data_IF_868104745491
#
_entry.id   IF_868104745491
#
_cell.length_a   1.000
_cell.length_b   1.000
_cell.length_c   1.000
_cell.angle_alpha   90.00
_cell.angle_beta   90.00
_cell.angle_gamma   90.00
#
_symmetry.space_group_name_H-M   'P 1'
#
loop_
_entity.id
_entity.type
_entity.pdbx_description
1 polymer ?
#
# COMPACT_ATOMS: atom_id res chain seq x y z
N UNK A 1 -20.48 -22.23 15.53
CA UNK A 1 -20.90 -21.82 14.59
C UNK A 1 -20.85 -22.58 13.09
N UNK A 2 -19.92 -22.21 13.20
CA UNK A 2 -18.76 -23.47 11.69
C UNK A 2 -18.66 -25.16 11.93
N UNK A 3 -19.01 -25.44 13.40
CA UNK A 3 -18.32 -26.66 13.32
C UNK A 3 -18.84 -28.03 12.40
N UNK A 4 -19.91 -27.66 12.18
CA UNK A 4 -20.50 -28.69 11.38
C UNK A 4 -20.89 -28.55 9.93
N UNK A 5 -20.35 -27.26 9.52
CA UNK A 5 -19.67 -26.86 8.53
C UNK A 5 -18.83 -27.20 7.45
N UNK A 6 -19.05 -27.32 6.09
CA UNK A 6 -17.67 -27.87 5.38
C UNK A 6 -16.59 -26.82 5.43
N UNK A 7 -15.30 -27.15 5.89
CA UNK A 7 -14.59 -26.05 6.06
C UNK A 7 -12.98 -27.15 4.83
N UNK A 8 -13.06 -26.38 3.72
CA UNK A 8 -11.75 -26.90 2.55
C UNK A 8 -11.71 -25.93 1.95
N UNK A 9 -10.95 -25.28 1.44
CA UNK A 9 -10.53 -24.42 0.69
C UNK A 9 -10.44 -23.02 1.39
N UNK A 10 -11.51 -22.27 1.42
CA UNK A 10 -11.58 -21.03 1.52
C UNK A 10 -13.16 -20.82 2.53
N UNK A 11 -13.23 -19.83 3.34
CA UNK A 11 -14.33 -19.62 4.42
C UNK A 11 -14.29 -18.29 4.67
N UNK A 12 -15.15 -17.77 4.14
CA UNK A 12 -15.23 -16.56 4.49
C UNK A 12 -16.23 -15.78 5.41
N UNK A 13 -15.85 -15.16 6.39
CA UNK A 13 -16.77 -14.42 7.58
C UNK A 13 -16.97 -13.46 7.59
N UNK A 14 -16.89 -12.22 6.62
CA UNK A 14 -17.15 -10.99 6.17
C UNK A 14 -16.70 -10.74 4.76
N UNK A 15 -17.80 -10.03 3.95
CA UNK A 15 -17.37 -9.66 2.68
C UNK A 15 -18.56 -8.32 2.45
N UNK A 16 -18.00 -7.58 2.40
CA UNK A 16 -18.43 -5.94 1.99
C UNK A 16 -19.43 -5.44 1.67
N UNK A 17 -19.11 -6.09 -0.23
CA UNK A 17 -20.48 -6.10 -1.02
C UNK A 17 -21.53 -7.02 -0.98
N UNK A 18 -21.90 -7.83 0.31
CA UNK A 18 -22.87 -8.24 0.62
C UNK A 18 -24.05 -7.54 1.19
N UNK A 19 -25.09 -7.92 1.34
CA UNK A 19 -26.47 -7.48 0.93
C UNK A 19 -26.56 -6.81 2.50
N UNK A 20 -25.82 -8.04 3.88
CA UNK A 20 -25.85 -7.79 5.23
C UNK A 20 -24.49 -8.28 5.63
N UNK A 21 -23.72 -7.76 5.52
CA UNK A 21 -21.75 -8.09 5.99
C UNK A 21 -21.64 -8.33 7.13
N UNK A 22 -22.69 -8.01 8.13
CA UNK A 22 -22.08 -7.75 9.71
C UNK A 22 -23.45 -8.65 10.62
N UNK A 23 -23.96 -9.52 9.86
CA UNK A 23 -24.62 -10.59 9.97
C UNK A 23 -24.88 -11.34 11.63
N UNK A 24 -23.22 -11.87 11.59
CA UNK A 24 -22.59 -12.87 12.73
C UNK A 24 -21.87 -12.11 13.17
N UNK A 25 -21.83 -10.54 12.84
CA UNK A 25 -20.76 -10.11 13.88
C UNK A 25 -21.49 -8.92 15.11
N UNK A 26 -21.05 -9.00 15.77
CA UNK A 26 -21.40 -7.98 17.07
C UNK A 26 -20.78 -6.60 16.90
N UNK A 27 -21.17 -5.16 16.82
CA UNK A 27 -20.54 -3.78 16.65
C UNK A 27 -20.92 -2.82 18.16
N UNK A 28 -19.86 -2.84 18.38
CA UNK A 28 -19.51 -1.79 19.39
C UNK A 28 -19.13 -0.32 18.72
N UNK A 29 -19.85 0.61 18.74
CA UNK A 29 -19.23 1.80 18.44
C UNK A 29 -19.09 3.08 19.62
N UNK A 30 -18.27 3.51 20.14
CA UNK A 30 -18.18 4.58 21.03
C UNK A 30 -17.21 5.84 20.51
N UNK A 31 -17.77 6.96 20.26
CA UNK A 31 -16.90 8.23 19.92
C UNK A 31 -16.18 7.57 18.14
N UNK A 32 -17.11 6.84 16.92
CA UNK A 32 -17.00 6.57 15.97
C UNK A 32 -18.17 6.21 15.61
N UNK A 33 -17.52 6.13 14.11
CA UNK A 33 -18.49 5.43 13.44
C UNK A 33 -18.26 3.47 12.63
N UNK A 34 -19.06 2.78 12.13
CA UNK A 34 -19.24 1.70 10.91
C UNK A 34 -20.16 2.11 9.91
N UNK A 35 -19.75 2.48 8.68
CA UNK A 35 -20.11 2.44 7.85
C UNK A 35 -19.73 1.69 6.49
N UNK A 36 -20.82 1.74 5.52
CA UNK A 36 -20.63 1.05 3.71
C UNK A 36 -19.82 2.62 2.86
N UNK A 37 -18.86 2.16 2.18
CA UNK A 37 -18.62 3.16 1.68
C UNK A 37 -17.90 2.86 0.67
N UNK A 38 -17.81 3.40 -0.37
CA UNK A 38 -17.17 3.21 -2.11
C UNK A 38 -15.45 3.66 -1.73
N UNK A 39 -14.69 3.03 -1.83
CA UNK A 39 -13.04 3.12 -2.00
C UNK A 39 -13.15 3.88 -3.41
N UNK A 40 -12.08 4.71 -3.61
CA UNK A 40 -11.81 5.44 -4.65
C UNK A 40 -10.72 4.54 -4.72
N UNK A 41 -9.67 3.39 -4.24
CA UNK A 41 -8.67 3.05 -5.05
C UNK A 41 -8.91 1.79 -5.66
N UNK A 42 -9.85 0.73 -5.01
CA UNK A 42 -10.47 -0.14 -5.69
C UNK A 42 -11.79 -0.26 -6.30
N UNK A 43 -12.92 1.04 -6.45
CA UNK A 43 -14.27 1.91 -7.05
C UNK A 43 -15.26 0.40 -6.61
N UNK A 44 -14.70 -0.13 -5.08
CA UNK A 44 -15.64 -0.99 -4.53
C UNK A 44 -16.42 -0.76 -2.95
N UNK A 45 -17.66 -0.89 -2.36
CA UNK A 45 -18.38 -1.17 -1.28
C UNK A 45 -17.10 -1.98 -0.28
N UNK A 46 -16.43 -1.03 0.71
CA UNK A 46 -15.79 -1.33 1.79
C UNK A 46 -16.68 -0.80 3.11
N UNK A 47 -15.79 -2.15 4.24
CA UNK A 47 -16.46 -1.94 5.20
C UNK A 47 -15.59 -0.79 5.98
N UNK A 48 -15.83 0.34 6.55
CA UNK A 48 -15.26 1.27 7.27
C UNK A 48 -15.56 1.09 8.61
N UNK A 49 -14.59 0.83 9.46
CA UNK A 49 -14.62 1.29 11.27
C UNK A 49 -13.93 1.89 11.47
N UNK A 50 -13.93 3.58 12.04
CA UNK A 50 -13.23 3.90 12.41
C UNK A 50 -13.98 5.03 14.01
N UNK A 51 -13.12 5.04 14.72
CA UNK A 51 -13.25 5.75 16.31
C UNK A 51 -11.74 5.98 16.47
N UNK A 52 -12.02 7.82 17.16
CA UNK A 52 -11.02 8.16 18.18
C UNK A 52 -10.30 7.21 19.09
N UNK A 53 -11.10 6.44 19.54
CA UNK A 53 -10.06 5.54 20.49
C UNK A 53 -10.60 3.93 19.91
N UNK A 54 -8.91 3.47 19.71
CA UNK A 54 -9.34 2.01 19.03
C UNK A 54 -9.38 0.94 19.94
N UNK A 55 -9.62 0.97 21.15
CA UNK A 55 -10.19 0.32 22.07
C UNK A 55 -11.48 0.33 22.12
N UNK A 56 -12.22 1.10 21.57
CA UNK A 56 -13.79 1.80 21.99
C UNK A 56 -14.38 1.00 20.70
N UNK A 57 -14.12 1.25 19.87
CA UNK A 57 -14.51 0.89 18.50
C UNK A 57 -14.38 -0.75 17.96
N UNK A 58 -15.33 -1.42 18.03
CA UNK A 58 -14.68 -3.13 17.16
C UNK A 58 -15.58 -3.71 17.10
N UNK A 59 -15.52 -4.76 15.94
CA UNK A 59 -16.37 -5.22 15.22
C UNK A 59 -16.32 -6.92 16.37
N UNK A 60 -16.94 -7.74 16.92
CA UNK A 60 -16.74 -9.14 17.25
C UNK A 60 -17.52 -10.21 16.23
N UNK A 61 -16.69 -11.09 15.95
CA UNK A 61 -17.27 -12.22 15.59
C UNK A 61 -17.19 -13.39 16.28
N UNK A 62 -17.96 -14.33 16.91
CA UNK A 62 -19.50 -14.44 16.42
C UNK A 62 -19.74 -13.17 17.51
N UNK A 63 -21.05 -12.76 17.00
CA UNK A 63 -22.17 -11.38 17.72
C UNK A 63 -22.61 -11.93 19.06
N UNK A 64 -22.80 -13.15 19.38
CA UNK A 64 -22.99 -13.65 20.85
C UNK A 64 -21.39 -13.85 21.93
N UNK A 65 -21.59 -13.33 22.77
CA UNK A 65 -20.05 -13.60 23.29
C UNK A 65 -20.22 -15.27 24.11
N UNK A 66 -21.09 -16.16 23.95
CA UNK A 66 -21.70 -17.57 24.52
C UNK A 66 -21.19 -18.58 23.44
N UNK A 67 -21.27 -17.43 21.95
CA UNK A 67 -20.86 -18.59 20.86
C UNK A 67 -19.61 -18.86 20.46
N UNK A 68 -19.08 -19.68 19.90
CA UNK A 68 -18.03 -19.54 18.99
C UNK A 68 -17.96 -19.76 17.73
N UNK A 69 -17.23 -19.78 17.18
CA UNK A 69 -17.24 -19.81 15.35
C UNK A 69 -17.13 -20.95 15.28
N UNK A 70 -15.26 -21.59 15.94
CA UNK A 70 -15.21 -23.40 15.69
C UNK A 70 -14.33 -23.22 13.92
N UNK A 71 -13.95 -22.34 13.62
CA UNK A 71 -13.45 -22.86 12.43
C UNK A 71 -11.95 -23.42 12.37
N UNK A 72 -11.18 -24.58 11.97
CA UNK A 72 -10.18 -25.34 11.83
C UNK A 72 -9.30 -25.13 10.96
N UNK A 73 -9.50 -23.98 9.92
CA UNK A 73 -8.42 -23.93 9.13
C UNK A 73 -7.31 -23.24 9.40
N UNK A 74 -6.02 -22.97 8.95
CA UNK A 74 -5.03 -22.25 9.88
C UNK A 74 -4.54 -20.83 9.33
N UNK A 75 -5.02 -20.44 8.43
CA UNK A 75 -4.29 -18.99 7.99
C UNK A 75 -5.97 -18.26 7.72
N UNK A 76 -5.82 -17.10 8.84
CA UNK A 76 -6.41 -16.41 8.23
C UNK A 76 -6.31 -15.23 7.74
N UNK A 77 -6.72 -15.14 6.94
CA UNK A 77 -6.60 -13.48 5.88
C UNK A 77 -7.38 -12.74 5.50
N UNK A 78 -6.83 -11.01 5.94
CA UNK A 78 -7.58 -10.17 5.81
C UNK A 78 -6.93 -8.86 4.82
N UNK A 79 -8.37 -8.88 3.98
CA UNK A 79 -7.83 -7.42 3.16
C UNK A 79 -8.23 -6.34 3.46
N UNK A 80 -7.51 -5.53 3.92
CA UNK A 80 -7.49 -4.31 4.82
C UNK A 80 -6.78 -3.15 4.32
N UNK A 81 -7.22 -2.12 3.87
CA UNK A 81 -6.65 -0.50 4.10
C UNK A 81 -6.08 0.01 4.90
N UNK A 82 -4.54 0.57 5.10
CA UNK A 82 -3.73 1.01 6.19
C UNK A 82 -4.21 2.81 5.85
N UNK A 83 -4.80 3.25 7.07
CA UNK A 83 -5.60 4.62 7.12
C UNK A 83 -4.31 5.50 7.69
N UNK A 84 -3.21 4.78 8.17
CA UNK A 84 -2.25 5.88 9.13
C UNK A 84 -2.55 6.24 9.73
N UNK A 85 -3.16 5.26 10.52
CA UNK A 85 -4.03 5.15 12.03
C UNK A 85 -3.73 4.14 12.99
N UNK A 86 -3.68 4.33 14.39
CA UNK A 86 -3.63 2.94 15.09
C UNK A 86 -4.40 2.21 14.86
N UNK A 87 -4.50 1.06 14.44
CA UNK A 87 -5.00 -0.07 14.15
C UNK A 87 -4.91 -1.81 14.83
N UNK A 88 -5.80 -2.49 15.21
CA UNK A 88 -5.26 -3.83 15.96
C UNK A 88 -6.32 -5.12 15.48
N UNK A 89 -5.97 -6.13 16.00
CA UNK A 89 -7.16 -6.96 15.46
C UNK A 89 -6.65 -8.12 16.92
N UNK A 90 -7.80 -8.66 16.75
CA UNK A 90 -7.55 -9.41 18.27
C UNK A 90 -8.46 -11.35 17.35
N UNK A 91 -7.44 -12.35 17.68
CA UNK A 91 -7.90 -13.64 17.64
C UNK A 91 -7.93 -14.58 19.00
N UNK A 92 -8.77 -14.85 18.97
CA UNK A 92 -9.09 -15.83 20.24
C UNK A 92 -8.67 -17.59 19.70
N UNK A 93 -7.87 -18.15 19.94
CA UNK A 93 -8.00 -19.62 19.37
C UNK A 93 -7.86 -20.60 20.46
N UNK A 94 -8.25 -22.07 20.15
CA UNK A 94 -8.48 -23.09 21.09
C UNK A 94 -7.28 -24.23 20.73
N UNK A 95 -6.25 -24.01 22.06
CA UNK A 95 -4.80 -25.13 21.75
C UNK A 95 -5.45 -26.89 22.22
N UNK A 96 -4.32 -28.02 22.06
CA UNK A 96 -5.02 -28.96 22.36
C UNK A 96 -4.79 -29.46 23.71
N UNK A 97 -4.49 -28.25 24.16
CA UNK A 97 -4.51 -28.69 26.22
C UNK A 97 -5.62 -28.13 26.66
N UNK A 98 -6.73 -27.68 25.59
CA UNK A 98 -8.16 -27.50 25.93
C UNK A 98 -8.08 -25.49 26.24
N UNK A 99 -6.50 -25.50 26.20
CA UNK A 99 -6.62 -23.99 26.86
C UNK A 99 -7.07 -22.92 25.83
N UNK A 100 -7.43 -21.53 26.26
CA UNK A 100 -7.72 -20.24 25.21
C UNK A 100 -7.14 -19.27 25.20
N UNK A 101 -6.33 -19.42 24.28
CA UNK A 101 -5.35 -18.56 23.84
C UNK A 101 -5.68 -16.89 23.07
N UNK A 102 -5.01 -15.87 23.00
CA UNK A 102 -5.39 -15.32 22.21
C UNK A 102 -4.34 -14.31 21.50
N UNK A 103 -4.57 -14.10 20.52
CA UNK A 103 -3.11 -13.10 19.79
C UNK A 103 -3.59 -11.35 19.20
N UNK A 104 -3.05 -11.33 19.94
CA UNK A 104 -3.41 -9.59 19.21
C UNK A 104 -2.26 -8.86 18.77
N UNK A 105 -2.23 -8.43 17.15
CA UNK A 105 -1.45 -8.01 16.34
C UNK A 105 -1.49 -6.47 16.46
N UNK A 106 -1.07 -5.35 16.97
CA UNK A 106 -0.89 -3.78 16.32
C UNK A 106 -0.11 -3.10 16.13
N UNK A 107 -0.31 -2.09 15.27
CA UNK A 107 0.76 -1.35 14.53
C UNK A 107 1.84 -0.48 15.15
N UNK A 108 1.02 -0.39 16.73
CA UNK A 108 1.92 0.71 17.86
C UNK A 108 2.40 -0.13 18.98
N UNK A 109 2.49 -1.57 18.44
CA UNK A 109 3.46 -2.27 19.59
C UNK A 109 4.64 -2.46 18.76
N UNK A 110 5.52 -2.01 19.25
CA UNK A 110 7.63 -2.20 18.89
C UNK A 110 7.67 -3.92 19.05
N UNK A 111 7.62 -4.73 20.14
CA UNK A 111 7.97 -5.52 21.05
C UNK A 111 6.85 -6.71 20.61
N UNK A 112 7.43 -8.23 20.50
CA UNK A 112 6.22 -9.40 21.01
C UNK A 112 6.40 -9.71 22.38
N UNK A 113 5.36 -10.35 22.98
CA UNK A 113 5.40 -10.39 24.11
C UNK A 113 4.88 -11.25 24.20
N UNK A 114 5.07 -12.72 25.03
CA UNK A 114 4.16 -13.71 25.43
C UNK A 114 3.84 -13.90 26.94
N UNK A 115 2.31 -13.56 26.85
CA UNK A 115 1.82 -14.16 28.41
C UNK A 115 0.97 -15.49 28.08
N UNK A 116 0.40 -16.07 29.43
CA UNK A 116 0.02 -17.34 28.81
C UNK A 116 -1.09 -17.49 28.27
N UNK A 117 -2.19 -16.44 28.92
CA UNK A 117 -3.18 -16.42 27.79
C UNK A 117 -3.36 -15.22 26.47
N UNK A 118 -2.33 -14.38 26.37
CA UNK A 118 -2.15 -13.14 25.78
C UNK A 118 -0.85 -13.50 25.12
N UNK A 119 -0.67 -13.63 23.64
CA UNK A 119 0.62 -12.66 22.53
C UNK A 119 -0.05 -11.76 21.87
N UNK A 120 0.96 -10.71 22.34
CA UNK A 120 1.13 -9.12 21.89
C UNK A 120 2.46 -9.40 20.68
N UNK A 121 1.53 -8.87 19.03
CA UNK A 121 2.84 -8.79 18.08
C UNK A 121 2.89 -7.02 17.84
N UNK A 122 3.72 -7.12 17.15
CA UNK A 122 4.26 -5.80 16.13
C UNK A 122 3.50 -5.99 14.89
N UNK A 123 2.77 -5.55 13.88
CA UNK A 123 2.49 -5.73 13.03
C UNK A 123 3.15 -4.34 11.84
N UNK A 124 3.39 -4.55 11.09
CA UNK A 124 3.66 -3.51 9.91
C UNK A 124 2.45 -3.37 9.05
N UNK A 125 2.11 -2.24 8.32
CA UNK A 125 1.14 -2.29 7.19
C UNK A 125 1.94 -1.12 6.04
N UNK A 126 1.82 -1.58 5.17
CA UNK A 126 2.19 -1.02 3.71
C UNK A 126 1.13 0.44 3.48
N UNK A 127 1.40 1.64 2.73
CA UNK A 127 0.64 2.27 2.14
C UNK A 127 -0.48 2.13 1.53
N UNK A 128 -1.92 2.29 1.62
CA UNK A 128 -2.56 1.58 1.01
C UNK A 128 -3.60 0.24 1.32
N UNK A 129 -3.30 -0.55 0.23
CA UNK A 129 -4.45 -1.79 0.67
C UNK A 129 -3.55 -3.09 0.76
N UNK A 130 -3.52 -3.59 1.97
CA UNK A 130 -2.72 -4.50 2.51
C UNK A 130 -3.51 -6.12 2.51
N UNK A 131 -2.51 -7.19 2.40
CA UNK A 131 -3.64 -8.98 2.53
C UNK A 131 -2.66 -8.72 3.51
N UNK A 132 -3.17 -9.02 4.97
CA UNK A 132 -2.57 -9.46 6.05
C UNK A 132 -2.72 -11.36 5.71
N UNK A 133 -2.00 -12.06 6.20
CA UNK A 133 -2.05 -13.52 5.92
C UNK A 133 -1.86 -14.19 7.57
N UNK A 134 -1.99 -14.50 8.33
CA UNK A 134 -1.99 -14.31 9.69
C UNK A 134 -2.02 -16.48 10.12
N UNK A 135 -0.50 -16.94 10.14
CA UNK A 135 -0.40 -18.84 10.61
C UNK A 135 -1.02 -18.48 11.87
N UNK A 136 -2.22 -19.30 12.07
CA UNK A 136 -2.33 -19.78 13.46
C UNK A 136 -1.94 -20.65 14.18
N UNK A 137 -1.86 -21.72 13.00
CA UNK A 137 -0.96 -22.77 13.77
C UNK A 137 0.81 -22.67 13.90
N UNK A 138 1.35 -21.96 13.29
CA UNK A 138 2.56 -22.27 13.33
C UNK A 138 2.48 -20.81 14.95
N UNK A 139 1.88 -19.64 14.84
CA UNK A 139 2.21 -18.76 15.88
C UNK A 139 1.44 -19.49 17.36
N UNK A 140 0.79 -20.45 17.33
CA UNK A 140 0.61 -21.27 18.63
C UNK A 140 1.56 -22.27 18.98
N UNK A 141 2.02 -23.14 17.71
CA UNK A 141 3.28 -23.70 18.36
C UNK A 141 4.50 -22.71 18.70
N UNK A 142 4.83 -21.72 18.01
CA UNK A 142 6.07 -21.04 18.34
C UNK A 142 5.60 -20.06 20.08
N UNK A 143 4.66 -19.48 19.98
CA UNK A 143 4.37 -19.07 21.09
C UNK A 143 3.87 -20.03 22.33
N UNK A 144 3.29 -21.17 22.61
CA UNK A 144 3.27 -21.81 23.50
C UNK A 144 3.66 -23.41 23.44
N UNK A 145 4.54 -23.60 22.16
CA UNK A 145 4.81 -25.19 22.40
C UNK A 145 3.51 -26.38 22.00
N UNK A 146 2.03 -25.56 21.68
CA UNK A 146 0.83 -26.41 21.22
C UNK A 146 0.70 -26.50 20.05
N UNK A 147 -0.45 -27.25 19.86
CA UNK A 147 -0.84 -27.31 18.80
C UNK A 147 -2.32 -26.56 18.15
N UNK A 148 -2.44 -25.64 17.58
CA UNK A 148 -3.97 -25.40 17.14
C UNK A 148 -5.00 -26.20 16.42
N UNK A 149 -6.09 -25.94 17.01
CA UNK A 149 -7.60 -26.53 16.88
C UNK A 149 -8.30 -26.26 16.35
N UNK A 150 -8.98 -25.46 16.64
CA UNK A 150 -9.76 -23.77 16.32
C UNK A 150 -9.49 -22.34 16.52
N UNK A 151 -10.29 -21.73 15.71
CA UNK A 151 -10.61 -19.72 16.16
C UNK A 151 -12.08 -20.19 16.38
N UNK A 152 -11.75 -19.24 18.05
CA UNK A 152 -13.36 -19.68 18.46
C UNK A 152 -13.58 -17.93 18.43
N UNK A 153 -12.83 -16.90 17.98
CA UNK A 153 -13.37 -15.28 18.13
C UNK A 153 -12.43 -14.66 16.96
N UNK A 154 -12.89 -13.72 16.21
CA UNK A 154 -12.35 -12.63 15.89
C UNK A 154 -12.56 -11.30 15.64
N UNK A 155 -11.91 -10.36 16.78
CA UNK A 155 -12.04 -9.20 17.01
C UNK A 155 -11.30 -7.89 16.16
N UNK A 156 -11.66 -7.05 15.62
CA UNK A 156 -11.39 -6.04 14.43
C UNK A 156 -11.44 -4.65 15.11
N UNK A 157 -10.62 -4.20 15.28
CA UNK A 157 -10.34 -2.74 16.18
C UNK A 157 -10.96 -1.28 14.75
N UNK A 158 -11.23 -0.22 15.07
CA UNK A 158 -10.85 1.21 14.68
C UNK A 158 -9.75 1.32 14.05
N UNK A 159 -10.16 2.41 12.89
CA UNK A 159 -9.41 2.81 11.85
C UNK A 159 -8.74 1.50 10.82
N UNK A 160 -9.68 0.69 10.38
CA UNK A 160 -9.59 0.24 8.83
C UNK A 160 -10.70 0.83 7.87
N UNK A 161 -10.14 0.48 6.99
CA UNK A 161 -11.20 -0.38 5.91
C UNK A 161 -10.74 -1.78 5.51
N UNK A 162 -12.11 -2.55 5.58
CA UNK A 162 -11.84 -3.84 5.66
C UNK A 162 -13.41 -4.11 4.11
N UNK A 163 -11.85 -5.22 3.20
CA UNK A 163 -12.62 -5.60 2.25
C UNK A 163 -13.15 -6.69 2.19
N UNK A 164 -12.56 -7.87 3.00
CA UNK A 164 -12.86 -9.36 3.05
C UNK A 164 -11.84 -9.57 4.00
N UNK A 165 -12.83 -10.65 5.03
CA UNK A 165 -11.78 -11.78 6.16
C UNK A 165 -12.03 -13.05 6.01
N UNK A 166 -11.55 -13.63 5.67
CA UNK A 166 -11.43 -15.42 5.10
C UNK A 166 -10.74 -16.45 5.73
N UNK A 167 -10.96 -17.66 5.88
CA UNK A 167 -9.67 -18.35 6.66
C UNK A 167 -9.50 -19.22 5.24
N UNK A 168 -8.04 -19.82 5.71
CA UNK A 168 -7.67 -20.94 4.22
C UNK A 168 -6.57 -22.12 4.89
N UNK A 169 -6.94 -23.27 4.24
CA UNK A 169 -6.62 -24.45 4.71
C UNK A 169 -5.02 -24.43 4.20
N UNK A 170 -4.30 -23.18 3.09
CA UNK A 170 -2.71 -23.58 2.94
C UNK A 170 -3.18 -21.53 2.39
N UNK A 171 -1.31 -21.36 1.96
CA UNK A 171 -1.43 -19.76 1.41
C UNK A 171 -1.34 -20.43 0.04
N UNK A 172 -2.84 -20.02 -0.78
CA UNK A 172 -2.58 -19.87 -2.33
C UNK A 172 -1.88 -18.25 -2.80
N UNK A 173 -1.46 -18.56 -4.05
CA UNK A 173 -0.64 -17.53 -4.76
C UNK A 173 -1.92 -16.74 -5.51
N UNK A 174 -1.70 -15.78 -5.39
CA UNK A 174 -2.37 -14.52 -6.81
C UNK A 174 -3.20 -15.57 -7.56
N UNK A 175 -2.52 -16.30 -8.20
CA UNK A 175 -3.05 -17.34 -9.83
C UNK A 175 -3.91 -18.08 -9.36
N UNK A 176 -4.05 -18.71 -8.40
CA UNK A 176 -5.24 -19.80 -7.99
C UNK A 176 -5.88 -18.96 -7.05
N UNK A 177 -6.49 -18.15 -6.29
CA UNK A 177 -7.05 -17.64 -5.71
C UNK A 177 -8.59 -17.07 -6.72
N UNK A 178 -9.53 -17.51 -6.49
CA UNK A 178 -10.32 -17.04 -7.28
C UNK A 178 -11.15 -15.76 -8.18
N UNK A 179 -10.84 -15.32 -8.90
CA UNK A 179 -11.58 -13.46 -9.40
C UNK A 179 -12.17 -12.88 -7.89
N UNK A 180 -12.80 -13.39 -7.34
CA UNK A 180 -13.58 -12.94 -5.86
C UNK A 180 -12.84 -12.73 -4.50
N UNK A 181 -11.41 -13.03 -4.50
CA UNK A 181 -10.62 -13.14 -3.63
C UNK A 181 -9.17 -12.61 -3.80
N UNK A 182 -9.32 -12.08 -5.09
CA UNK A 182 -8.07 -11.51 -5.70
C UNK A 182 -8.60 -9.81 -5.48
N UNK A 183 -7.35 -8.87 -4.77
CA UNK A 183 -7.36 -7.34 -4.83
C UNK A 183 -7.19 -7.16 -5.92
N UNK A 184 -7.96 -6.44 -7.24
CA UNK A 184 -7.88 -5.69 -8.63
C UNK A 184 -7.59 -4.48 -7.96
N UNK A 185 -6.17 -3.64 -8.39
CA UNK A 185 -6.53 -2.23 -7.63
C UNK A 185 -6.71 -1.83 -9.49
N UNK A 186 -7.82 -0.77 -9.60
CA UNK A 186 -8.29 -0.79 -11.17
C UNK A 186 -6.76 -0.08 -11.48
N UNK A 187 -6.29 -0.15 -12.98
CA UNK A 187 -4.75 -0.16 -13.28
C UNK A 187 -5.48 1.69 -13.31
N UNK A 188 -4.75 2.50 -12.77
CA UNK A 188 -4.71 4.02 -12.69
C UNK A 188 -4.13 3.86 -14.54
N UNK A 189 -4.70 4.19 -15.40
CA UNK A 189 -3.87 4.47 -16.61
C UNK A 189 -3.39 5.79 -16.63
N UNK A 190 -2.10 5.57 -15.51
CA UNK A 190 -1.00 6.70 -16.26
C UNK A 190 -1.01 6.72 -17.06
N UNK A 191 -1.78 8.57 -17.69
CA UNK A 191 -1.93 8.63 -18.86
C UNK A 191 -0.45 9.27 -19.16
N UNK A 192 0.05 8.54 -20.12
CA UNK A 192 1.60 8.78 -20.93
C UNK A 192 0.81 10.24 -20.90
N UNK A 193 1.42 11.35 -20.65
CA UNK A 193 1.62 12.58 -20.56
C UNK A 193 2.61 12.50 -21.82
N UNK A 194 2.09 12.32 -23.04
CA UNK A 194 2.79 12.13 -24.44
C UNK A 194 2.76 14.14 -23.72
N UNK A 195 4.14 14.17 -23.77
CA UNK A 195 3.96 16.08 -24.26
C UNK A 195 3.72 15.98 -25.57
N UNK A 196 2.68 16.54 -25.58
CA UNK A 196 2.24 17.08 -27.09
C UNK A 196 2.66 18.49 -26.53
N UNK A 197 4.09 19.02 -26.31
CA UNK A 197 4.14 20.37 -26.24
C UNK A 197 3.45 21.04 -27.34
N UNK A 198 2.43 22.00 -27.19
CA UNK A 198 2.38 23.06 -27.68
C UNK A 198 3.37 24.05 -29.08
N UNK A 199 2.96 23.27 -30.42
CA UNK A 199 3.58 23.93 -31.32
C UNK A 199 3.92 25.40 -31.59
N UNK A 200 3.96 26.19 -29.91
CA UNK A 200 3.95 27.61 -29.72
C UNK A 200 5.23 27.87 -29.05
N UNK A 201 5.97 27.25 -28.71
CA UNK A 201 7.47 27.08 -28.09
C UNK A 201 8.64 26.85 -28.89
N UNK A 202 8.47 26.94 -30.32
CA UNK A 202 9.49 26.16 -30.59
C UNK A 202 10.09 27.35 -31.81
N UNK A 203 9.08 28.44 -31.83
CA UNK A 203 9.92 29.57 -32.97
C UNK A 203 10.72 30.42 -31.57
N UNK A 204 10.46 30.54 -30.18
CA UNK A 204 11.69 31.61 -29.70
C UNK A 204 12.96 30.86 -29.39
N UNK A 205 13.40 29.44 -29.46
CA UNK A 205 14.61 29.07 -29.80
C UNK A 205 15.59 29.41 -30.89
N UNK A 206 14.57 29.39 -31.42
CA UNK A 206 15.61 29.49 -33.21
C UNK A 206 16.11 30.82 -32.81
N UNK A 207 14.94 31.61 -33.12
CA UNK A 207 15.33 33.38 -33.23
C UNK A 207 16.78 33.75 -32.30
N UNK A 208 16.68 33.08 -30.78
CA UNK A 208 18.06 33.13 -30.34
C UNK A 208 19.31 33.17 -30.73
N UNK A 209 18.98 31.98 -31.10
CA UNK A 209 20.25 31.23 -31.65
C UNK A 209 20.51 32.02 -33.14
N UNK A 210 19.63 32.41 -33.65
CA UNK A 210 20.22 32.98 -35.24
C UNK A 210 20.83 34.73 -35.23
N UNK A 211 20.40 35.55 -34.02
CA UNK A 211 21.10 36.41 -33.33
C UNK A 211 22.33 36.67 -32.59
N UNK A 212 22.28 35.33 -32.26
CA UNK A 212 23.50 35.15 -31.28
C UNK A 212 25.10 34.55 -32.68
N UNK A 213 24.44 34.03 -33.17
CA UNK A 213 25.26 33.61 -34.67
C UNK A 213 25.64 34.68 -36.09
N UNK A 214 24.31 35.64 -35.81
CA UNK A 214 25.26 36.71 -36.37
C UNK A 214 25.75 38.10 -35.72
N UNK A 215 25.73 37.94 -34.43
CA UNK A 215 26.91 39.25 -33.50
C UNK A 215 28.16 38.59 -33.77
N UNK A 216 28.42 37.36 -33.82
CA UNK A 216 28.98 36.30 -33.61
C UNK A 216 30.27 36.49 -35.17
N UNK A 217 29.37 36.44 -36.25
CA UNK A 217 29.73 36.87 -37.44
C UNK A 217 30.21 38.00 -37.99
N UNK A 218 29.71 39.04 -36.94
CA UNK A 218 30.18 40.80 -37.50
C UNK A 218 31.21 41.27 -36.65
N UNK A 219 31.50 40.75 -35.85
CA UNK A 219 32.66 40.61 -35.14
C UNK A 219 34.11 40.15 -35.60
N UNK A 220 34.22 39.80 -36.47
CA UNK A 220 35.29 39.39 -37.21
C UNK A 220 36.27 40.03 -37.94
N UNK A 221 35.39 41.46 -38.75
CA UNK A 221 35.49 42.15 -39.64
C UNK A 221 35.53 43.43 -39.11
N UNK A 222 36.40 44.08 -38.29
CA UNK A 222 37.58 45.19 -38.55
C UNK A 222 38.50 45.22 -38.01
N UNK A 223 39.55 45.23 -38.97
CA UNK A 223 41.07 46.01 -38.02
C UNK A 223 40.81 47.37 -37.88
N UNK A 224 41.55 47.65 -37.01
CA UNK A 224 41.90 49.24 -36.93
C UNK A 224 41.34 50.11 -35.74
N UNK A 225 42.07 50.45 -34.89
CA UNK A 225 41.67 51.78 -33.88
C UNK A 225 41.36 51.15 -32.32
N UNK A 226 42.22 51.67 -31.56
CA UNK A 226 42.44 51.15 -30.17
C UNK A 226 41.53 52.68 -29.16
N UNK A 227 40.62 52.68 -28.26
CA UNK A 227 41.40 52.72 -26.61
C UNK A 227 40.82 51.61 -25.96
N UNK A 228 41.96 51.17 -24.98
CA UNK A 228 41.32 50.29 -23.69
C UNK A 228 40.02 49.79 -22.75
N UNK A 229 39.71 48.91 -22.79
CA UNK A 229 38.58 48.18 -21.78
C UNK A 229 39.26 47.14 -20.69
N UNK A 230 39.06 46.64 -19.76
CA UNK A 230 39.93 45.98 -19.57
C UNK A 230 39.49 44.54 -19.40
N UNK A 231 40.37 43.48 -19.54
CA UNK A 231 40.50 42.35 -19.68
C UNK A 231 39.60 41.17 -18.71
N UNK A 232 38.99 41.73 -17.88
CA UNK A 232 38.12 41.02 -16.98
C UNK A 232 36.66 40.06 -17.17
N UNK A 233 36.17 40.84 -18.51
CA UNK A 233 34.58 40.74 -18.47
C UNK A 233 34.76 39.39 -19.43
N UNK A 234 35.69 39.53 -20.78
CA UNK A 234 35.15 38.23 -21.57
C UNK A 234 35.67 36.92 -21.22
N UNK A 235 35.93 36.94 -20.00
CA UNK A 235 36.41 35.55 -19.59
C UNK A 235 35.05 34.46 -19.02
N UNK A 236 34.54 35.69 -18.52
CA UNK A 236 33.42 35.23 -17.40
C UNK A 236 32.03 34.71 -18.28
N UNK A 237 32.01 35.60 -19.56
CA UNK A 237 30.71 35.19 -20.74
C UNK A 237 31.32 33.60 -21.22
N UNK A 238 32.30 33.53 -21.78
CA UNK A 238 32.57 32.01 -22.39
C UNK A 238 32.47 30.92 -20.93
N UNK A 239 33.54 31.10 -19.84
CA UNK A 239 33.10 29.87 -18.90
C UNK A 239 31.55 29.63 -18.65
N UNK A 240 30.56 30.94 -18.85
CA UNK A 240 28.65 30.49 -18.39
C UNK A 240 28.07 29.50 -19.57
N UNK A 241 28.53 30.39 -20.95
CA UNK A 241 28.31 29.66 -22.12
C UNK A 241 28.48 28.08 -22.23
N UNK A 242 29.57 27.68 -21.80
CA UNK A 242 29.95 26.55 -21.97
C UNK A 242 29.21 25.57 -20.71
N UNK A 243 29.22 26.35 -19.17
CA UNK A 243 28.43 25.60 -18.64
C UNK A 243 26.52 25.25 -18.51
N UNK A 244 26.00 26.31 -19.67
CA UNK A 244 25.04 25.78 -19.90
C UNK A 244 25.03 25.17 -20.94
N UNK A 245 25.74 25.02 -21.86
CA UNK A 245 25.80 23.73 -22.44
C UNK A 245 26.09 22.31 -22.42
N UNK A 246 26.73 22.36 -21.36
CA UNK A 246 26.74 21.48 -20.21
C UNK A 246 26.37 20.74 -19.51
N UNK A 247 25.33 21.52 -18.88
CA UNK A 247 23.55 21.47 -17.85
C UNK A 247 22.85 21.10 -19.30
N UNK A 248 22.43 21.45 -19.76
CA UNK A 248 21.72 21.28 -21.31
C UNK A 248 22.03 19.71 -22.10
N UNK A 249 23.05 19.42 -22.27
CA UNK A 249 23.66 18.19 -22.09
C UNK A 249 23.39 17.04 -21.33
N UNK A 250 24.01 17.31 -19.92
CA UNK A 250 24.00 16.25 -19.03
C UNK A 250 22.52 15.76 -18.78
N UNK A 251 21.28 17.07 -19.03
CA UNK A 251 19.67 16.90 -19.05
C UNK A 251 19.61 15.99 -19.80
N UNK A 252 19.99 16.13 -21.27
CA UNK A 252 19.77 15.08 -22.41
C UNK A 252 19.54 13.72 -22.27
N UNK A 253 21.09 13.37 -21.38
CA UNK A 253 22.09 12.38 -21.18
C UNK A 253 21.26 11.24 -20.16
N UNK A 254 20.72 12.33 -19.02
CA UNK A 254 19.90 11.32 -17.93
C UNK A 254 18.30 11.24 -18.54
N UNK A 255 17.90 11.58 -19.17
CA UNK A 255 16.43 11.33 -20.22
C UNK A 255 16.38 10.37 -21.43
N UNK A 256 17.93 10.23 -21.55
CA UNK A 256 18.26 9.27 -22.19
C UNK A 256 18.50 7.98 -21.86
N UNK A 257 19.10 8.26 -20.59
CA UNK A 257 19.77 6.53 -20.03
C UNK A 257 18.60 6.60 -19.05
N UNK A 258 17.39 7.04 -18.97
CA UNK A 258 16.08 6.36 -18.43
C UNK A 258 15.18 5.72 -19.76
N UNK A 259 15.30 5.94 -21.02
CA UNK A 259 15.20 5.16 -21.88
C UNK A 259 15.29 3.59 -21.88
N UNK A 260 16.54 3.42 -21.29
CA UNK A 260 17.37 2.12 -21.81
C UNK A 260 17.24 1.24 -20.72
N UNK A 261 16.37 1.44 -19.88
CA UNK A 261 16.31 0.59 -18.94
C UNK A 261 15.08 -0.21 -19.20
N UNK A 262 14.29 -0.24 -20.40
CA UNK A 262 13.08 -0.89 -20.64
C UNK A 262 13.44 -2.07 -22.36
N UNK A 263 14.27 -2.65 -21.96
CA UNK A 263 14.56 -4.30 -22.93
C UNK A 263 14.10 -5.32 -22.20
N UNK A 264 12.69 -6.38 -22.41
CA UNK A 264 12.52 -7.57 -21.43
C UNK A 264 13.58 -8.20 -22.70
N UNK A 265 14.04 -9.07 -21.86
CA UNK A 265 15.12 -10.17 -22.79
C UNK A 265 14.26 -11.13 -23.09
N UNK A 266 14.42 -11.66 -24.12
CA UNK A 266 13.26 -12.58 -25.02
C UNK A 266 14.50 -13.79 -24.80
N UNK A 267 14.10 -15.16 -23.94
CA UNK A 267 14.06 -15.93 -24.44
C UNK A 267 12.39 -17.03 -23.55
#
# INVERSE_FOLDING_TARGET
MFKNTFQSGFLSILYSIGSKPLQIWDKKVRNGHIKRITDNDIQSLVLEVEGTNVSTTYITCPADPKKTLGIKLPFLVMIIKNLKKYFTFEVQVLDDKNVRRRFRASNYQSTTRVKPFICTMPMRLDDGWNQIQFNLSDFTRRAYGTNYIETLRVQIHANCRIRRVYFSDRLYSEDELPAEFKLYLPVQNKAKVSSIMPAHVQNHMFLSLCINLVYFLHSSDTADGIPSFPLFILSAHVHIGWILVALSFCCFSSVVLDLCDWFPSAE
#
